data_IF_751371317149
#
_entry.id   IF_751371317149
#
_cell.length_a   1.000
_cell.length_b   1.000
_cell.length_c   1.000
_cell.angle_alpha   90.00
_cell.angle_beta   90.00
_cell.angle_gamma   90.00
#
_symmetry.space_group_name_H-M   'P 1'
#
loop_
_entity.id
_entity.type
_entity.pdbx_description
1 polymer ?
#
# COMPACT_ATOMS: atom_id res chain seq x y z
N UNK A 1 -12.74 0.92 -8.09
CA UNK A 1 -12.49 0.30 -7.45
C UNK A 1 -13.84 -1.06 -7.18
N UNK A 2 -13.69 -1.98 -6.42
CA UNK A 2 -14.43 -2.82 -6.26
C UNK A 2 -14.47 -3.54 -5.17
N UNK A 3 -14.38 -2.20 -3.80
CA UNK A 3 -15.04 -2.17 -2.55
C UNK A 3 -13.70 -2.52 -1.60
N UNK A 4 -12.17 -3.15 -2.17
CA UNK A 4 -11.19 -4.30 -1.26
C UNK A 4 -10.96 -3.55 -0.27
N UNK A 5 -10.17 -2.01 -0.43
CA UNK A 5 -9.82 -0.98 0.41
C UNK A 5 -11.12 -0.41 1.39
N UNK A 6 -12.13 -0.51 0.66
CA UNK A 6 -13.66 -0.06 1.97
C UNK A 6 -13.60 -1.00 2.98
N UNK A 7 -13.26 -2.30 2.45
CA UNK A 7 -13.90 -3.05 3.25
C UNK A 7 -12.63 -3.19 4.43
N UNK A 8 -11.83 -3.13 4.13
CA UNK A 8 -10.47 -3.29 5.10
C UNK A 8 -10.32 -2.07 6.12
N UNK A 9 -11.31 -0.91 5.41
CA UNK A 9 -11.05 0.45 5.83
C UNK A 9 -12.56 -0.04 6.92
N UNK A 10 -13.44 -0.44 7.30
CA UNK A 10 -14.50 -1.17 7.88
C UNK A 10 -14.20 -2.28 8.77
N UNK A 11 -13.45 -3.19 8.55
CA UNK A 11 -12.78 -4.31 9.27
C UNK A 11 -11.81 -3.47 10.22
N UNK A 12 -11.11 -2.37 9.84
CA UNK A 12 -9.84 -1.61 10.81
C UNK A 12 -11.04 -1.06 11.62
N UNK A 13 -11.67 -0.09 10.89
CA UNK A 13 -12.77 0.86 12.63
C UNK A 13 -13.49 -0.03 13.27
N UNK A 14 -14.29 -1.26 13.05
CA UNK A 14 -14.69 -2.32 14.16
C UNK A 14 -13.76 -3.14 14.66
N UNK A 15 -12.26 -3.55 14.26
CA UNK A 15 -11.70 -3.58 15.30
C UNK A 15 -11.01 -2.93 16.18
N UNK A 16 -10.61 -1.58 15.97
CA UNK A 16 -10.64 -0.46 16.55
C UNK A 16 -11.39 -0.14 17.83
N UNK A 17 -12.80 -0.43 17.57
CA UNK A 17 -13.71 -0.53 18.26
C UNK A 17 -14.49 -1.67 19.30
N UNK A 18 -13.66 -2.44 18.83
CA UNK A 18 -13.94 -4.02 19.41
C UNK A 18 -13.11 -4.47 20.17
N UNK A 19 -11.60 -4.05 20.22
CA UNK A 19 -10.78 -4.57 20.21
C UNK A 19 -9.28 -3.36 20.71
N UNK A 20 -9.61 -2.57 20.93
CA UNK A 20 -8.75 -1.10 21.30
C UNK A 20 -7.30 -1.39 21.72
N UNK A 21 -6.66 -2.44 22.29
CA UNK A 21 -5.65 -3.02 22.79
C UNK A 21 -5.06 -3.63 21.55
N UNK A 22 -5.29 -4.02 20.54
CA UNK A 22 -5.21 -5.11 19.32
C UNK A 22 -3.91 -4.04 18.79
N UNK A 23 -2.75 -4.64 18.68
CA UNK A 23 -1.44 -4.35 18.27
C UNK A 23 -1.95 -4.70 16.56
N UNK A 24 -2.04 -3.89 16.01
CA UNK A 24 -2.19 -3.92 14.63
C UNK A 24 -1.23 -3.11 13.71
N UNK A 25 -0.58 -3.68 12.61
CA UNK A 25 0.45 -2.70 12.12
C UNK A 25 0.38 -2.79 10.42
N UNK A 26 1.03 -2.15 9.79
CA UNK A 26 0.76 -1.74 8.20
C UNK A 26 0.65 -1.02 7.32
N UNK A 27 -0.17 -1.12 6.59
CA UNK A 27 -1.00 0.22 5.42
C UNK A 27 -1.93 0.09 5.18
N UNK A 28 -2.41 0.49 4.24
CA UNK A 28 -3.57 0.29 3.32
C UNK A 28 -3.48 1.54 2.66
N UNK A 29 -4.55 1.53 0.84
CA UNK A 29 -3.94 2.72 -0.12
C UNK A 29 -5.46 3.90 -0.47
N UNK A 30 -5.45 4.75 -0.57
CA UNK A 30 -6.68 5.46 -0.72
C UNK A 30 -6.36 6.27 -1.81
N UNK A 31 -7.49 6.50 -2.59
CA UNK A 31 -7.56 7.17 -3.70
C UNK A 31 -7.54 8.31 -3.29
N UNK A 32 -6.73 9.50 -4.21
CA UNK A 32 -6.40 10.99 -3.99
C UNK A 32 -7.27 11.26 -5.43
N UNK A 33 -8.82 12.23 -4.83
CA UNK A 33 -9.49 12.90 -5.64
C UNK A 33 -9.45 14.42 -5.72
N UNK A 34 -9.47 15.24 -6.80
CA UNK A 34 -9.62 16.66 -6.80
C UNK A 34 -10.88 16.74 -7.79
N UNK A 35 -11.81 17.85 -7.29
CA UNK A 35 -12.81 17.76 -8.07
C UNK A 35 -14.10 16.96 -9.17
N UNK A 36 -13.78 15.47 -8.27
CA UNK A 36 -14.65 14.56 -8.79
C UNK A 36 -13.50 13.73 -9.55
N UNK A 37 -12.33 13.79 -9.68
CA UNK A 37 -11.73 13.63 -10.90
C UNK A 37 -10.32 12.65 -9.83
N UNK A 38 -10.38 11.58 -10.11
CA UNK A 38 -9.02 11.10 -9.42
C UNK A 38 -7.81 11.11 -9.72
N UNK A 39 -7.11 12.26 -9.23
CA UNK A 39 -5.47 12.26 -9.03
C UNK A 39 -4.26 12.05 -8.92
N UNK A 40 -4.55 11.07 -7.99
CA UNK A 40 -3.54 9.98 -7.46
C UNK A 40 -3.86 8.88 -6.43
N UNK A 41 -2.96 8.44 -5.78
CA UNK A 41 -3.21 7.40 -5.21
C UNK A 41 -2.28 8.04 -3.36
N UNK A 42 -2.59 7.45 -2.33
CA UNK A 42 -2.23 7.15 -0.87
C UNK A 42 -1.77 6.48 -0.92
N UNK A 43 -0.41 6.02 0.04
CA UNK A 43 -0.31 5.15 1.40
C UNK A 43 -0.78 5.52 2.65
N UNK A 44 -1.41 5.26 3.24
CA UNK A 44 -2.21 5.89 4.48
C UNK A 44 -1.20 4.20 5.80
N UNK A 45 -0.68 5.02 6.78
CA UNK A 45 -0.38 3.95 7.68
C UNK A 45 -1.86 3.52 8.36
N UNK A 46 -1.77 2.64 9.43
CA UNK A 46 -2.63 2.17 10.42
C UNK A 46 -2.36 3.45 11.47
N UNK A 47 -1.60 4.02 11.86
CA UNK A 47 -1.66 5.16 12.86
C UNK A 47 -2.01 6.51 11.96
N UNK A 48 -1.97 6.44 10.91
CA UNK A 48 -2.88 7.75 10.19
C UNK A 48 -1.29 8.62 9.54
N UNK A 49 -0.56 8.12 9.46
CA UNK A 49 0.66 8.85 8.59
C UNK A 49 0.42 9.03 7.00
N UNK A 50 0.58 9.02 6.36
CA UNK A 50 0.52 9.46 4.85
C UNK A 50 1.74 9.49 4.14
N UNK A 51 1.77 9.47 2.60
CA UNK A 51 2.39 9.91 1.72
C UNK A 51 1.82 9.50 0.12
N UNK A 52 2.37 9.96 -0.82
CA UNK A 52 1.69 9.80 -2.12
C UNK A 52 2.23 8.44 -3.10
N UNK A 53 1.30 8.02 -3.38
CA UNK A 53 2.10 6.49 -4.06
C UNK A 53 2.13 7.31 -5.45
N UNK A 54 1.11 7.73 -5.80
CA UNK A 54 1.38 7.89 -7.26
C UNK A 54 0.34 9.29 -7.29
N UNK A 55 1.26 10.05 -8.26
CA UNK A 55 0.02 11.49 -9.06
C UNK A 55 0.23 11.20 -10.33
N UNK A 56 -1.00 11.87 -10.70
CA UNK A 56 -1.01 12.24 -12.23
C UNK A 56 -0.28 13.74 -12.60
N UNK A 57 -0.22 14.58 -11.50
CA UNK A 57 -0.33 15.97 -11.59
C UNK A 57 1.96 16.02 -11.37
N UNK A 58 2.29 17.48 -11.88
CA UNK A 58 3.55 17.45 -11.14
C UNK A 58 3.82 17.14 -9.97
N UNK A 59 4.79 16.74 -9.08
CA UNK A 59 4.93 16.60 -7.97
C UNK A 59 6.24 16.98 -7.88
N UNK A 60 6.89 17.62 -6.71
CA UNK A 60 7.99 17.98 -6.12
C UNK A 60 8.93 17.49 -6.46
N UNK A 61 10.61 18.08 -6.73
CA UNK A 61 11.57 17.26 -6.87
C UNK A 61 11.53 16.27 -7.94
N UNK A 62 12.42 17.06 -9.03
CA UNK A 62 12.69 16.22 -10.06
C UNK A 62 13.36 15.28 -10.37
N UNK A 63 12.86 14.33 -11.16
CA UNK A 63 13.38 12.92 -11.76
C UNK A 63 12.93 12.66 -12.80
N UNK A 64 13.35 12.55 -13.89
CA UNK A 64 13.46 11.85 -15.36
C UNK A 64 13.03 10.43 -15.30
N UNK A 65 12.75 9.68 -13.88
CA UNK A 65 13.07 8.04 -14.02
C UNK A 65 11.77 7.90 -12.58
N UNK A 66 10.34 8.44 -12.93
CA UNK A 66 9.38 7.70 -12.24
C UNK A 66 8.80 6.96 -12.85
N UNK A 67 8.55 5.33 -12.74
CA UNK A 67 7.78 5.14 -13.34
C UNK A 67 6.37 5.50 -13.24
N UNK A 68 5.96 4.63 -14.40
CA UNK A 68 4.58 5.36 -14.77
C UNK A 68 3.36 3.52 -15.03
N UNK A 69 2.55 3.90 -14.60
CA UNK A 69 0.99 3.18 -14.59
C UNK A 69 0.17 3.83 -15.00
N UNK A 70 -0.35 4.21 -16.41
CA UNK A 70 -0.82 4.62 -16.81
C UNK A 70 -0.58 6.51 -16.78
N UNK A 71 -1.46 6.98 -16.91
CA UNK A 71 -1.41 8.32 -16.53
C UNK A 71 -0.61 8.98 -14.65
N UNK A 72 -0.35 7.83 -14.27
CA UNK A 72 0.18 8.21 -13.06
C UNK A 72 1.96 7.86 -13.02
N UNK A 73 2.45 8.82 -12.60
CA UNK A 73 3.63 8.83 -12.03
C UNK A 73 3.69 8.19 -10.69
N UNK A 74 4.90 6.78 -10.39
CA UNK A 74 4.58 6.80 -9.07
C UNK A 74 6.02 7.07 -8.27
N UNK A 75 6.00 7.48 -6.82
CA UNK A 75 6.70 8.05 -6.03
C UNK A 75 7.59 6.71 -5.30
N UNK A 76 8.60 5.78 -5.62
CA UNK A 76 8.75 4.88 -5.18
C UNK A 76 9.27 5.40 -3.49
N UNK A 77 10.24 6.40 -3.82
CA UNK A 77 11.33 6.39 -2.40
C UNK A 77 9.79 7.24 -1.42
N UNK A 78 8.92 8.11 -1.83
CA UNK A 78 7.68 8.36 -0.73
C UNK A 78 7.05 7.19 -0.24
N UNK A 79 6.53 6.21 -1.12
CA UNK A 79 6.10 5.02 -0.60
C UNK A 79 7.02 4.44 0.37
N UNK A 80 8.21 3.84 0.11
CA UNK A 80 9.37 3.39 0.86
C UNK A 80 9.36 3.70 1.83
N UNK A 81 9.55 5.28 2.05
CA UNK A 81 10.36 5.87 3.30
C UNK A 81 8.89 5.96 4.77
N UNK A 82 7.43 5.50 4.51
CA UNK A 82 6.39 5.03 4.85
C UNK A 82 5.73 3.73 5.07
N UNK A 83 6.07 2.71 3.70
CA UNK A 83 5.55 1.43 3.72
C UNK A 83 6.62 0.50 4.25
N UNK A 84 7.69 0.56 4.43
CA UNK A 84 8.69 -0.42 4.53
C UNK A 84 8.72 -0.56 6.34
N UNK A 85 8.89 0.58 7.17
CA UNK A 85 8.90 0.43 8.34
C UNK A 85 8.18 -0.06 8.75
N UNK A 86 6.63 -0.33 8.29
CA UNK A 86 5.05 -0.84 8.43
C UNK A 86 5.48 -1.97 8.06
N UNK A 87 6.40 -2.81 7.35
CA UNK A 87 6.92 -4.22 7.70
C UNK A 87 7.57 -4.80 7.63
N UNK A 88 8.30 -3.98 8.76
CA UNK A 88 9.18 -4.81 10.25
C UNK A 88 8.50 -5.34 11.24
N UNK A 89 8.41 -6.90 11.52
CA UNK A 89 7.95 -7.40 12.66
C UNK A 89 8.55 -6.50 13.78
N UNK A 90 7.36 -5.93 14.48
CA UNK A 90 7.74 -5.56 15.93
C UNK A 90 7.17 -6.82 16.97
N UNK A 91 7.80 -7.14 17.99
CA UNK A 91 7.57 -8.31 19.09
C UNK A 91 6.15 -8.37 19.47
N UNK A 92 5.29 -7.48 19.29
CA UNK A 92 3.94 -6.95 20.01
C UNK A 92 2.75 -6.69 18.47
N UNK A 93 3.35 -7.08 17.51
CA UNK A 93 2.66 -6.81 16.44
C UNK A 93 1.42 -8.20 16.26
N UNK A 94 0.29 -8.18 16.40
CA UNK A 94 -0.83 -9.11 16.85
C UNK A 94 -1.55 -9.39 15.50
N UNK A 95 -1.46 -8.43 14.22
CA UNK A 95 -2.05 -8.51 12.93
C UNK A 95 -1.61 -7.70 12.13
N UNK A 96 -1.48 -8.22 10.86
CA UNK A 96 -0.51 -7.11 9.99
C UNK A 96 -1.73 -6.40 8.91
N UNK A 97 -2.28 -5.36 8.33
CA UNK A 97 -3.05 -5.41 7.26
C UNK A 97 -1.83 -4.83 6.08
N UNK A 98 -2.22 -5.35 5.09
CA UNK A 98 -1.45 -4.65 3.59
C UNK A 98 -2.57 -5.00 2.62
N UNK A 99 -2.74 -3.89 2.28
CA UNK A 99 -3.91 -3.42 1.12
C UNK A 99 -3.09 -3.28 -0.01
N UNK A 100 -3.69 -3.61 -0.91
CA UNK A 100 -3.31 -3.98 -2.79
C UNK A 100 -1.30 -4.26 -2.58
N UNK A 101 -0.85 -5.41 -2.96
CA UNK A 101 -0.01 -5.56 -3.46
C UNK A 101 0.07 -6.13 -4.98
N UNK A 102 -0.06 -4.12 -5.65
CA UNK A 102 0.01 -4.50 -6.96
C UNK A 102 0.95 -4.03 -7.68
N UNK A 103 0.86 -3.42 -9.17
CA UNK A 103 1.50 -2.73 -9.75
C UNK A 103 2.65 -0.91 -9.37
N UNK A 104 1.88 -0.81 -8.77
CA UNK A 104 2.64 0.71 -8.41
C UNK A 104 3.50 0.18 -7.36
N UNK A 105 3.08 -0.48 -5.98
CA UNK A 105 3.81 -0.79 -4.91
C UNK A 105 5.22 -2.00 -5.35
N UNK A 106 5.26 -2.24 -6.18
CA UNK A 106 5.60 -3.70 -7.10
C UNK A 106 7.00 -3.03 -7.98
N UNK A 107 7.14 -1.60 -7.78
CA UNK A 107 8.64 -0.61 -8.20
C UNK A 107 9.19 -0.66 -7.10
N UNK A 108 9.10 -0.31 -6.04
CA UNK A 108 9.91 -1.19 -5.02
C UNK A 108 10.49 -2.58 -4.51
N UNK A 109 12.08 -2.70 -5.12
CA UNK A 109 12.80 -3.76 -4.97
C UNK A 109 12.49 -4.47 -3.83
N UNK A 110 12.21 -3.55 -2.55
CA UNK A 110 12.45 -3.75 -1.36
C UNK A 110 10.64 -4.32 -0.59
N UNK A 111 10.28 -3.86 -1.32
CA UNK A 111 8.36 -4.08 -0.77
C UNK A 111 7.90 -5.54 -0.85
N UNK A 112 8.44 -6.35 -2.09
CA UNK A 112 7.71 -8.01 -2.16
C UNK A 112 8.57 -8.68 -1.53
N UNK A 113 10.08 -8.68 -1.16
CA UNK A 113 10.52 -9.41 -0.10
C UNK A 113 10.25 -9.14 1.57
N UNK A 114 9.69 -8.11 1.88
CA UNK A 114 9.12 -7.47 2.57
C UNK A 114 7.93 -8.07 3.08
N UNK A 115 7.18 -7.96 2.06
CA UNK A 115 5.63 -8.68 2.51
C UNK A 115 6.09 -10.41 2.51
N UNK A 116 6.76 -11.00 1.60
CA UNK A 116 6.67 -12.20 2.05
C UNK A 116 7.51 -12.57 3.52
N UNK A 117 8.58 -11.89 4.12
CA UNK A 117 8.66 -12.24 4.93
C UNK A 117 7.40 -11.93 6.25
N UNK A 118 6.31 -11.08 5.99
CA UNK A 118 5.20 -10.85 6.61
C UNK A 118 4.57 -12.27 7.01
N UNK A 119 4.39 -12.07 5.35
CA UNK A 119 3.43 -13.79 5.35
C UNK A 119 4.10 -15.12 5.86
N UNK A 120 5.48 -14.97 6.14
CA UNK A 120 6.15 -16.11 6.51
C UNK A 120 6.42 -16.03 7.99
N UNK A 121 5.88 -15.38 8.30
CA UNK A 121 5.45 -15.15 10.37
C UNK A 121 4.37 -15.90 10.69
N UNK A 122 4.32 -15.70 12.21
CA UNK A 122 3.53 -16.92 12.80
C UNK A 122 1.58 -15.48 12.73
N UNK A 123 2.16 -14.35 12.03
CA UNK A 123 1.06 -13.41 12.50
C UNK A 123 0.37 -13.03 11.51
N UNK A 124 -1.42 -13.14 11.87
CA UNK A 124 -2.27 -13.11 11.08
C UNK A 124 -2.17 -11.69 10.21
N UNK A 125 -2.34 -11.89 8.48
CA UNK A 125 -2.56 -11.01 7.73
C UNK A 125 -3.67 -10.78 7.29
N UNK A 126 -4.13 -9.34 7.31
CA UNK A 126 -5.64 -8.80 6.29
C UNK A 126 -5.05 -8.81 5.18
N UNK A 127 -4.95 -9.25 3.89
CA UNK A 127 -4.20 -8.44 2.75
C UNK A 127 -5.17 -8.73 1.60
N UNK A 128 -4.54 -7.61 0.30
CA UNK A 128 -5.96 -7.34 -0.64
C UNK A 128 -4.90 -7.63 -1.90
N UNK A 129 -5.12 -8.50 -2.93
CA UNK A 129 -4.26 -8.49 -4.11
C UNK A 129 -5.22 -8.25 -5.22
N UNK A 130 -4.71 -7.55 -5.98
CA UNK A 130 -5.40 -7.58 -7.76
C UNK A 130 -5.08 -8.46 -8.24
N UNK A 131 -6.17 -9.04 -8.85
CA UNK A 131 -6.42 -10.33 -9.87
C UNK A 131 -6.00 -9.71 -11.17
N UNK A 132 -4.48 -10.79 -11.64
CA UNK A 132 -4.58 -9.90 -13.39
C UNK A 132 -5.30 -10.36 -13.96
N UNK A 133 -5.63 -9.21 -14.96
CA UNK A 133 -6.58 -9.07 -16.14
C UNK A 133 -5.62 -10.30 -16.79
N UNK A 134 -6.13 -11.53 -17.59
CA UNK A 134 -5.78 -12.28 -18.62
C UNK A 134 -4.92 -13.32 -18.10
N UNK A 135 -4.29 -13.67 -16.61
CA UNK A 135 -3.30 -14.96 -16.61
C UNK A 135 -2.18 -14.58 -16.62
N UNK A 136 -1.54 -13.29 -16.53
CA UNK A 136 -0.18 -12.76 -17.01
C UNK A 136 0.11 -12.42 -15.68
N UNK A 137 1.22 -12.86 -14.91
CA UNK A 137 2.04 -12.42 -13.63
C UNK A 137 2.23 -10.87 -13.78
N UNK A 138 1.49 -10.21 -12.52
CA UNK A 138 1.93 -8.60 -12.37
C UNK A 138 3.77 -8.27 -12.92
N UNK A 139 4.00 -8.22 -13.86
CA UNK A 139 5.26 -8.04 -14.18
C UNK A 139 6.27 -7.46 -13.33
N UNK A 140 6.97 -7.90 -12.56
CA UNK A 140 8.27 -7.28 -11.88
C UNK A 140 8.61 -5.92 -12.51
N UNK A 141 8.23 -4.42 -11.49
CA UNK A 141 9.03 -3.56 -12.31
C UNK A 141 10.02 -3.54 -13.10
N UNK A 142 10.34 -3.69 -14.53
CA UNK A 142 11.43 -3.08 -14.60
C UNK A 142 12.03 -2.07 -15.03
N UNK A 143 13.27 -1.27 -14.30
CA UNK A 143 14.02 -0.38 -13.94
C UNK A 143 14.16 0.18 -15.52
#
# INVERSE_FOLDING_TARGET
GVGKTTLIMRVMEKLRNTQPHLKVQGFYTREIRHAGERTGFEVVTVDGHTSVLASSTPMSGGSARWPNVGKYKVDVSGFESLALPELQIKEDTELFIIDEVGKMELFSSSFFPSVLRVLNSNIPVLASIPVPKFGRDIPEGTV
#
